data_IF_316800713240
#
_entry.id   IF_316800713240
#
_cell.length_a   1.000
_cell.length_b   1.000
_cell.length_c   1.000
_cell.angle_alpha   90.00
_cell.angle_beta   90.00
_cell.angle_gamma   90.00
#
_symmetry.space_group_name_H-M   'P 1'
#
loop_
_entity.id
_entity.type
_entity.pdbx_description
1 polymer ?
#
# COMPACT_ATOMS: atom_id res chain seq x y z
N UNK A 1 5.09 52.21 44.92
CA UNK A 1 6.27 51.16 44.70
C UNK A 1 5.37 50.32 43.87
N UNK A 2 4.66 50.39 42.51
CA UNK A 2 3.99 49.28 41.75
C UNK A 2 4.62 48.55 40.97
N UNK A 3 4.57 47.27 41.70
CA UNK A 3 4.81 46.11 40.61
C UNK A 3 4.16 45.46 40.06
N UNK A 4 4.03 46.19 38.78
CA UNK A 4 3.58 45.00 37.57
C UNK A 4 3.74 43.85 37.54
N UNK A 5 2.94 42.91 37.75
CA UNK A 5 2.85 41.35 36.87
C UNK A 5 2.35 41.32 35.99
N UNK A 6 3.48 40.80 34.95
CA UNK A 6 3.41 40.20 33.55
C UNK A 6 2.89 38.93 33.54
N UNK A 7 1.60 38.60 33.60
CA UNK A 7 1.11 37.50 32.92
C UNK A 7 1.74 37.03 31.58
N UNK A 8 2.17 36.26 31.13
CA UNK A 8 2.98 35.74 30.64
C UNK A 8 1.85 34.62 30.01
N UNK A 9 0.64 34.65 28.86
CA UNK A 9 -0.06 34.03 28.64
C UNK A 9 1.25 33.20 27.85
N UNK A 10 1.22 31.79 28.14
CA UNK A 10 1.84 31.07 27.16
C UNK A 10 0.83 29.68 26.67
N UNK A 11 0.46 30.38 25.20
CA UNK A 11 -0.42 29.86 24.37
C UNK A 11 0.42 28.15 23.82
N UNK A 12 0.11 27.69 24.53
CA UNK A 12 0.15 25.72 24.04
C UNK A 12 -0.44 25.68 22.89
N UNK A 13 0.69 25.27 21.74
CA UNK A 13 0.10 25.09 20.51
C UNK A 13 -0.06 23.95 20.84
N UNK A 14 -1.35 23.36 20.82
CA UNK A 14 -1.85 21.67 21.01
C UNK A 14 -1.40 21.80 19.55
N UNK A 15 -0.39 20.56 19.03
CA UNK A 15 -0.03 20.19 17.56
C UNK A 15 -1.49 19.04 17.82
N UNK A 16 -2.44 19.21 17.66
CA UNK A 16 -3.30 18.32 17.18
C UNK A 16 -3.17 16.88 16.20
N UNK A 17 -2.39 15.75 16.16
CA UNK A 17 -2.11 14.70 16.23
C UNK A 17 -3.69 14.19 15.22
N UNK A 18 -3.99 15.02 14.52
CA UNK A 18 -5.24 14.28 13.87
C UNK A 18 -4.98 13.25 12.63
N UNK A 19 -5.08 11.84 13.15
CA UNK A 19 -4.79 10.89 12.03
C UNK A 19 -4.52 9.76 11.91
N UNK A 20 -3.69 9.08 13.24
CA UNK A 20 -3.09 8.05 13.29
C UNK A 20 -4.54 6.94 14.03
N UNK A 21 -5.65 7.36 14.13
CA UNK A 21 -6.39 6.58 14.53
C UNK A 21 -7.69 6.75 13.49
N UNK A 22 -7.32 6.94 12.51
CA UNK A 22 -8.60 6.98 11.09
C UNK A 22 -8.20 6.05 10.27
N UNK A 23 -6.86 5.65 9.97
CA UNK A 23 -6.29 4.75 9.01
C UNK A 23 -5.41 3.83 9.76
N UNK A 24 -6.04 2.70 9.19
CA UNK A 24 -5.08 1.27 9.91
C UNK A 24 -4.55 0.45 8.42
N UNK A 25 -3.66 0.40 8.57
CA UNK A 25 -3.02 -0.63 7.42
C UNK A 25 -2.30 -2.46 7.99
N UNK A 26 -2.28 -2.98 7.46
CA UNK A 26 -2.01 -4.31 7.69
C UNK A 26 -1.98 -5.39 6.48
N UNK A 27 -1.33 -6.74 6.70
CA UNK A 27 -0.93 -7.67 5.53
C UNK A 27 -0.63 -7.02 4.62
N UNK A 28 0.57 -6.03 4.97
CA UNK A 28 1.55 -5.85 3.57
C UNK A 28 2.75 -6.35 3.68
N UNK A 29 2.51 -7.08 2.20
CA UNK A 29 3.43 -8.01 1.56
C UNK A 29 3.80 -7.92 0.01
N UNK A 30 4.56 -8.46 -0.48
CA UNK A 30 5.27 -8.48 -2.00
C UNK A 30 5.80 -10.19 -2.02
N UNK A 31 5.70 -9.92 -3.48
CA UNK A 31 6.15 -11.87 -3.75
C UNK A 31 7.55 -11.16 -4.23
N UNK A 32 8.36 -12.51 -4.15
CA UNK A 32 9.90 -12.24 -4.35
C UNK A 32 10.16 -11.73 -5.83
N UNK A 33 11.05 -11.04 -6.21
CA UNK A 33 11.20 -10.42 -8.19
C UNK A 33 12.00 -11.80 -8.32
N UNK A 34 11.42 -11.92 -9.77
CA UNK A 34 12.61 -13.15 -11.04
C UNK A 34 13.39 -12.46 -11.40
N UNK A 35 14.53 -12.77 -11.95
CA UNK A 35 15.95 -12.08 -12.60
C UNK A 35 14.98 -11.29 -13.85
N UNK A 36 15.57 -9.88 -13.86
CA UNK A 36 15.09 -9.49 -15.00
C UNK A 36 13.54 -8.38 -14.51
N UNK A 37 13.12 -8.52 -13.80
CA UNK A 37 11.72 -8.00 -13.31
C UNK A 37 11.74 -6.75 -12.70
N UNK A 38 11.21 -5.75 -13.72
CA UNK A 38 10.93 -4.48 -13.42
C UNK A 38 9.98 -3.86 -12.29
N UNK A 39 9.08 -4.45 -12.06
CA UNK A 39 7.72 -4.31 -11.09
C UNK A 39 7.33 -5.37 -10.27
N UNK A 40 6.95 -4.62 -9.38
CA UNK A 40 6.53 -5.67 -8.23
C UNK A 40 5.50 -4.98 -7.28
N UNK A 41 4.01 -5.94 -7.12
CA UNK A 41 3.08 -5.40 -6.84
C UNK A 41 3.04 -5.67 -5.40
N UNK A 42 2.62 -4.75 -4.49
CA UNK A 42 2.36 -4.20 -3.30
C UNK A 42 0.52 -5.13 -3.17
N UNK A 43 1.27 -5.69 -1.95
CA UNK A 43 -0.35 -6.30 -1.44
C UNK A 43 -0.68 -5.92 -0.17
N UNK A 44 -1.63 -5.22 0.22
CA UNK A 44 -2.17 -4.75 1.53
C UNK A 44 -3.70 -4.46 1.64
N UNK A 45 -3.97 -4.37 2.99
CA UNK A 45 -5.09 -3.88 3.39
C UNK A 45 -5.35 -2.57 4.01
N UNK A 46 -6.26 -1.77 3.74
CA UNK A 46 -5.65 -0.49 3.71
C UNK A 46 -7.25 0.05 4.33
N UNK A 47 -7.59 0.04 5.48
CA UNK A 47 -8.80 0.38 6.34
C UNK A 47 -8.77 2.15 6.76
N UNK A 48 -10.45 2.78 6.45
CA UNK A 48 -10.14 3.83 7.30
C UNK A 48 -11.74 4.47 7.39
N UNK A 49 -11.46 5.07 8.39
CA UNK A 49 -12.91 5.52 9.14
C UNK A 49 -13.41 7.13 8.59
N UNK A 50 -12.72 7.67 7.97
CA UNK A 50 -13.29 8.66 7.49
C UNK A 50 -13.08 8.30 5.71
N UNK A 51 -13.71 8.89 4.78
CA UNK A 51 -13.58 9.14 3.31
C UNK A 51 -12.32 9.66 2.83
N UNK A 52 -11.24 9.25 1.97
CA UNK A 52 -10.29 9.80 1.80
C UNK A 52 -9.66 9.38 0.06
N UNK A 53 -8.74 9.84 -0.22
CA UNK A 53 -7.78 9.20 -1.70
C UNK A 53 -6.18 8.95 -1.26
N UNK A 54 -6.27 7.75 -1.62
CA UNK A 54 -4.52 6.94 -1.68
C UNK A 54 -4.25 8.12 -2.74
N UNK A 55 -2.86 8.47 -2.85
CA UNK A 55 -2.38 10.05 -3.29
C UNK A 55 -0.85 8.99 -4.38
N UNK A 56 -0.23 8.20 -3.32
CA UNK A 56 1.17 7.83 -4.00
C UNK A 56 1.56 6.74 -3.11
N UNK A 57 2.56 5.41 -3.52
CA UNK A 57 3.15 4.26 -2.57
C UNK A 57 4.29 4.71 -3.18
N UNK A 58 5.59 4.66 -2.66
CA UNK A 58 7.00 4.78 -2.67
C UNK A 58 7.74 3.97 -1.87
N UNK A 59 8.40 2.89 -2.41
CA UNK A 59 9.99 2.39 -1.71
C UNK A 59 11.09 2.73 -2.40
N UNK A 60 12.34 2.46 -1.20
CA UNK A 60 13.72 2.74 -1.77
C UNK A 60 14.36 1.77 -2.71
N UNK A 61 13.28 0.63 -3.20
CA UNK A 61 14.25 -0.23 -3.88
C UNK A 61 13.48 -0.12 -5.31
N UNK A 62 12.63 0.82 -5.74
CA UNK A 62 12.29 1.41 -6.66
C UNK A 62 12.44 2.72 -7.26
N UNK A 63 12.39 3.00 -8.29
CA UNK A 63 12.25 4.41 -9.35
C UNK A 63 10.83 4.85 -9.05
N UNK A 64 10.17 4.91 -8.71
CA UNK A 64 8.41 5.15 -8.50
C UNK A 64 7.73 3.99 -8.01
N UNK A 65 6.53 4.64 -7.40
CA UNK A 65 4.80 3.63 -7.46
C UNK A 65 4.03 3.97 -8.51
N UNK A 66 3.03 3.32 -8.79
CA UNK A 66 1.84 3.37 -9.70
C UNK A 66 0.54 2.93 -9.00
N UNK A 67 -0.61 3.70 -8.62
CA UNK A 67 -1.72 3.15 -8.74
C UNK A 67 -2.57 2.95 -10.36
N UNK A 68 -3.26 1.81 -10.06
CA UNK A 68 -3.64 0.44 -11.03
C UNK A 68 -4.82 0.35 -10.83
N UNK A 69 -5.77 1.08 -11.56
CA UNK A 69 -7.30 0.35 -11.52
C UNK A 69 -7.54 -0.31 -12.45
N UNK A 70 -8.61 -1.51 -12.33
CA UNK A 70 -9.39 -2.13 -13.73
C UNK A 70 -10.32 -1.81 -14.40
N UNK A 71 -10.63 -0.85 -15.16
CA UNK A 71 -11.63 -0.27 -15.68
C UNK A 71 -12.63 -1.09 -16.57
N UNK A 72 -13.94 -0.87 -17.11
CA UNK A 72 -14.31 -1.12 -18.38
C UNK A 72 -14.28 0.06 -19.59
N UNK A 73 -13.41 -0.30 -20.14
CA UNK A 73 -13.62 0.44 -21.53
C UNK A 73 -14.00 -0.67 -22.79
N UNK A 74 -15.34 -0.32 -23.52
CA UNK A 74 -15.90 -0.46 -24.88
C UNK A 74 -15.87 -1.84 -24.60
N UNK A 75 -16.41 -2.21 -23.52
CA UNK A 75 -16.59 -3.92 -23.20
C UNK A 75 -15.70 -4.43 -22.99
N UNK A 76 -14.22 -4.20 -23.01
CA UNK A 76 -13.13 -4.62 -22.34
C UNK A 76 -12.55 -4.49 -21.06
N UNK A 77 -11.93 -5.54 -20.37
CA UNK A 77 -11.43 -4.84 -18.75
C UNK A 77 -9.94 -4.66 -19.13
N UNK A 78 -9.35 -2.92 -18.73
CA UNK A 78 -8.23 -2.88 -18.97
C UNK A 78 -7.63 -2.54 -17.49
N UNK A 79 -6.35 -2.41 -17.63
CA UNK A 79 -5.47 -1.75 -16.34
C UNK A 79 -5.03 -0.38 -16.77
N UNK A 80 -5.73 0.39 -16.15
CA UNK A 80 -5.23 2.20 -16.06
C UNK A 80 -4.40 2.63 -14.86
N UNK A 81 -2.99 2.94 -15.36
CA UNK A 81 -2.77 4.45 -14.12
C UNK A 81 -3.45 5.93 -13.75
N UNK A 82 -3.89 5.12 -12.68
CA UNK A 82 -4.64 6.92 -11.81
C UNK A 82 -3.86 7.34 -11.33
N UNK A 83 -4.04 8.64 -11.03
CA UNK A 83 -3.14 9.55 -10.01
C UNK A 83 -3.51 9.54 -8.97
N UNK A 84 -5.10 9.22 -7.85
CA UNK A 84 -5.44 8.82 -7.19
C UNK A 84 -6.20 7.60 -6.90
N UNK A 85 -6.30 6.95 -5.85
CA UNK A 85 -7.25 5.76 -5.74
C UNK A 85 -8.69 6.56 -4.23
N UNK A 86 -9.36 6.38 -4.43
CA UNK A 86 -11.09 6.86 -3.60
C UNK A 86 -10.88 5.57 -2.75
N UNK A 87 -10.70 5.81 -1.38
CA UNK A 87 -11.37 5.11 -0.03
C UNK A 87 -12.44 5.99 0.92
N UNK A 88 -13.65 5.05 0.65
CA UNK A 88 -14.95 5.29 1.04
C UNK A 88 -14.44 5.29 2.51
N UNK A 89 -15.58 6.05 3.29
CA UNK A 89 -15.51 6.06 4.42
C UNK A 89 -15.71 4.58 5.34
N UNK A 90 -15.50 4.35 6.59
CA UNK A 90 -16.00 3.10 7.07
C UNK A 90 -15.78 1.52 6.11
N UNK A 91 -14.59 1.54 5.10
CA UNK A 91 -14.00 0.44 4.26
C UNK A 91 -12.80 0.33 4.79
N UNK A 92 -12.74 -1.19 4.29
CA UNK A 92 -11.35 -1.61 4.13
C UNK A 92 -11.08 -1.56 2.26
N UNK A 93 -10.24 -1.46 1.88
CA UNK A 93 -9.49 -1.17 0.75
C UNK A 93 -8.59 -2.80 0.51
N UNK A 94 -8.36 -3.81 -0.59
CA UNK A 94 -7.47 -4.42 -0.34
C UNK A 94 -7.07 -4.73 -1.58
N UNK A 95 -5.58 -3.84 -1.61
CA UNK A 95 -5.22 -3.60 -2.76
C UNK A 95 -4.18 -5.05 -3.28
N UNK A 96 -3.91 -5.26 -4.28
CA UNK A 96 -3.23 -6.43 -5.20
C UNK A 96 -5.04 -7.76 -5.77
N UNK A 97 -5.49 -7.27 -5.14
CA UNK A 97 -7.09 -8.21 -5.40
C UNK A 97 -7.98 -7.23 -5.92
N UNK A 98 -8.92 -7.85 -7.29
CA UNK A 98 -9.91 -7.08 -7.66
C UNK A 98 -9.75 -6.25 -7.92
N UNK A 99 -8.57 -6.23 -9.23
CA UNK A 99 -8.49 -4.92 -10.24
C UNK A 99 -7.86 -3.47 -9.47
N UNK A 100 -7.63 -3.84 -8.08
CA UNK A 100 -7.12 -2.61 -7.41
C UNK A 100 -5.38 -2.96 -6.92
N UNK A 101 -4.60 -2.16 -7.55
CA UNK A 101 -2.81 -1.97 -7.25
C UNK A 101 -2.30 -1.41 -6.90
N UNK A 102 -1.32 -1.49 -6.01
CA UNK A 102 -0.29 -0.90 -5.60
C UNK A 102 1.58 -1.25 -6.45
N UNK A 103 1.73 -0.62 -7.75
CA UNK A 103 2.97 -1.54 -8.03
C UNK A 103 4.21 -0.36 -7.96
N UNK A 104 4.69 -0.86 -7.32
CA UNK A 104 6.84 -0.66 -7.54
C UNK A 104 7.10 -0.52 -8.84
N UNK A 105 7.82 0.44 -9.44
CA UNK A 105 8.58 0.57 -11.51
C UNK A 105 9.65 0.75 -10.97
N UNK A 106 10.43 0.15 -12.14
CA UNK A 106 11.96 0.36 -11.83
C UNK A 106 12.57 -0.25 -10.55
N UNK A 107 12.70 -1.49 -10.64
CA UNK A 107 13.47 -2.38 -9.48
C UNK A 107 14.49 -1.98 -9.76
N UNK A 108 15.24 -1.70 -8.32
CA UNK A 108 16.82 -1.54 -8.21
C UNK A 108 17.91 -2.60 -7.92
N UNK A 109 16.98 -3.19 -6.99
CA UNK A 109 17.47 -4.53 -6.54
C UNK A 109 16.44 -6.03 -6.82
N UNK A 110 17.35 -6.93 -7.02
CA UNK A 110 16.29 -8.27 -6.63
C UNK A 110 15.35 -8.02 -5.04
N UNK A 111 14.18 -8.60 -4.85
CA UNK A 111 13.47 -9.16 -3.74
C UNK A 111 13.52 -10.24 -3.56
N UNK A 112 14.09 -10.78 -2.06
CA UNK A 112 14.22 -11.99 -2.11
C UNK A 112 13.22 -12.52 -0.59
N UNK A 113 12.95 -12.97 -0.52
CA UNK A 113 12.42 -13.90 0.62
C UNK A 113 12.60 -13.66 2.05
N UNK A 114 11.84 -13.19 2.54
CA UNK A 114 12.36 -12.63 4.50
C UNK A 114 12.91 -11.42 3.97
N UNK A 115 13.25 -10.44 3.34
CA UNK A 115 13.36 -8.92 2.79
C UNK A 115 11.67 -8.26 3.60
N UNK A 116 12.36 -7.15 3.99
CA UNK A 116 11.32 -6.07 4.22
C UNK A 116 11.95 -4.87 3.79
N UNK A 117 10.93 -4.17 2.84
CA UNK A 117 10.93 -3.11 2.04
C UNK A 117 10.13 -2.01 2.62
N UNK A 118 10.86 -1.29 3.01
CA UNK A 118 9.94 0.28 3.47
C UNK A 118 9.55 0.76 2.32
N UNK A 119 8.24 1.44 3.14
CA UNK A 119 6.60 1.88 2.18
C UNK A 119 6.50 3.03 2.67
N UNK A 120 6.21 3.75 1.55
CA UNK A 120 5.56 5.28 2.28
C UNK A 120 4.13 5.46 1.29
N UNK A 121 3.14 5.34 2.26
CA UNK A 121 1.99 5.87 1.86
C UNK A 121 1.63 7.16 2.12
N UNK A 122 1.27 8.21 0.74
CA UNK A 122 0.67 9.04 0.76
C UNK A 122 -0.56 9.40 0.59
N UNK A 123 -1.55 9.96 1.48
CA UNK A 123 -3.35 10.02 0.99
C UNK A 123 -3.50 11.24 1.76
N UNK A 124 -4.89 11.63 1.66
CA UNK A 124 -5.73 12.23 1.81
C UNK A 124 -6.68 11.90 2.77
N UNK A 125 -7.11 12.17 4.20
CA UNK A 125 -8.15 11.47 4.87
C UNK A 125 -9.02 12.73 5.45
N UNK A 126 -10.25 12.60 5.05
CA UNK A 126 -11.28 13.95 5.72
C UNK A 126 -10.35 14.97 5.21
N UNK A 127 -10.27 15.31 4.22
CA UNK A 127 -9.37 16.81 3.21
C UNK A 127 -8.35 16.77 4.33
N UNK A 128 -7.33 16.24 4.95
CA UNK A 128 -6.07 16.58 5.97
C UNK A 128 -5.22 15.59 4.67
N UNK A 129 -3.88 15.79 4.73
CA UNK A 129 -2.71 15.34 4.20
C UNK A 129 -2.42 13.92 5.20
N UNK A 130 -2.04 13.10 4.67
CA UNK A 130 -1.77 12.01 5.59
C UNK A 130 -0.56 11.31 5.27
N UNK A 131 0.77 11.29 6.16
CA UNK A 131 1.90 10.04 5.31
C UNK A 131 2.15 9.25 6.40
N UNK A 132 1.69 7.82 6.23
CA UNK A 132 2.04 6.60 6.83
C UNK A 132 3.10 5.28 6.41
N UNK A 133 4.38 5.21 7.08
CA UNK A 133 5.46 4.50 6.59
C UNK A 133 5.39 3.12 7.44
N UNK A 134 5.42 1.99 6.39
CA UNK A 134 5.28 0.63 6.76
C UNK A 134 6.13 -0.09 6.20
N UNK A 135 6.30 -1.36 6.28
CA UNK A 135 7.07 -2.06 5.41
C UNK A 135 5.92 -3.30 4.98
N UNK A 136 6.77 -3.53 3.88
CA UNK A 136 6.28 -5.10 3.23
C UNK A 136 7.23 -6.45 3.60
N UNK A 137 6.56 -7.36 3.88
CA UNK A 137 7.70 -8.33 4.32
C UNK A 137 7.48 -9.03 2.48
N UNK A 138 8.43 -9.68 1.70
CA UNK A 138 8.77 -10.27 0.91
C UNK A 138 8.68 -11.89 0.95
N UNK A 139 7.73 -12.54 0.25
CA UNK A 139 7.60 -14.05 0.56
C UNK A 139 7.79 -14.73 -0.79
N UNK A 140 8.09 -16.27 -0.95
CA UNK A 140 8.73 -16.45 -1.85
C UNK A 140 7.11 -16.86 -2.72
N UNK A 141 7.61 -17.04 -3.95
CA UNK A 141 7.05 -17.23 -5.14
C UNK A 141 6.26 -18.70 -5.28
N UNK A 142 5.43 -19.31 -4.46
CA UNK A 142 4.90 -20.50 -4.30
C UNK A 142 4.26 -20.78 -5.87
N UNK A 143 5.50 -21.56 -6.46
CA UNK A 143 5.22 -22.10 -7.59
C UNK A 143 4.36 -23.02 -7.20
N UNK A 144 2.93 -23.55 -7.29
CA UNK A 144 2.20 -24.72 -7.17
C UNK A 144 2.51 -25.39 -8.23
N UNK A 145 3.60 -25.83 -7.32
CA UNK A 145 4.11 -27.80 -8.44
C UNK A 145 2.92 -28.99 -7.68
N UNK A 146 2.71 -28.97 -6.64
CA UNK A 146 1.31 -29.68 -6.02
C UNK A 146 0.84 -30.39 -6.62
N UNK A 147 0.00 -30.65 -7.98
CA UNK A 147 -0.58 -31.15 -8.86
C UNK A 147 0.23 -32.06 -9.93
N UNK A 148 1.58 -32.24 -9.58
CA UNK A 148 1.97 -33.42 -10.58
C UNK A 148 2.59 -34.79 -9.67
N UNK A 149 2.15 -34.74 -8.27
CA UNK A 149 3.20 -36.34 -7.63
C UNK A 149 1.56 -36.40 -6.92
N UNK A 150 0.67 -36.47 -7.74
CA UNK A 150 -1.05 -37.35 -7.25
C UNK A 150 -0.38 -38.42 -7.49
N UNK A 151 -0.41 -39.77 -6.33
CA UNK A 151 0.24 -41.01 -6.81
C UNK A 151 -0.96 -41.94 -7.21
N UNK A 152 -2.40 -41.37 -6.76
CA UNK A 152 -3.46 -42.17 -7.41
C UNK A 152 -4.32 -41.66 -8.98
N UNK A 153 -3.52 -41.03 -9.33
CA UNK A 153 -3.85 -40.95 -11.03
C UNK A 153 -3.18 -41.97 -11.34
N UNK A 154 -3.73 -43.32 -11.54
CA UNK A 154 -3.69 -44.40 -12.70
C UNK A 154 -3.80 -44.36 -14.31
N UNK A 155 -3.41 -44.46 -14.78
CA UNK A 155 -2.90 -44.78 -15.92
C UNK A 155 -3.76 -45.68 -16.77
N UNK A 156 -4.90 -45.18 -17.13
CA UNK A 156 -5.78 -45.94 -17.61
C UNK A 156 -5.23 -46.21 -19.16
N UNK A 157 -4.62 -47.47 -19.32
CA UNK A 157 -4.21 -47.90 -20.85
C UNK A 157 -5.03 -48.40 -21.69
#
# INVERSE_FOLDING_TARGET
MWRKLFCVSLLLAGNAWAGANDVMVDKVWMRESVPGQQSATVMLNLSVTKAGRLLSVRGPVAKSGELQDVVMRHGKLQTETVDSMKLPAHSTTLFGTHGIYMTLVGLQQALKPGDRVPLTLVMEIGGKPLTINTEAEVKALELSYQHYNDPTVKDHR
#
